data_IF_654592477826
#
_entry.id   IF_654592477826
#
_cell.length_a   1.000
_cell.length_b   1.000
_cell.length_c   1.000
_cell.angle_alpha   90.00
_cell.angle_beta   90.00
_cell.angle_gamma   90.00
#
_symmetry.space_group_name_H-M   'P 1'
#
loop_
_entity.id
_entity.type
_entity.pdbx_description
1 polymer ?
#
# COMPACT_ATOMS: atom_id res chain seq x y z
N UNK A 1 -18.61 -1.70 -46.70
CA UNK A 1 -18.09 -1.06 -45.65
C UNK A 1 -18.58 -0.72 -44.44
N UNK A 2 -20.18 -0.24 -44.68
CA UNK A 2 -21.01 0.32 -43.81
C UNK A 2 -20.41 -0.42 -42.47
N UNK A 3 -20.48 -1.95 -42.43
CA UNK A 3 -20.67 -2.53 -41.12
C UNK A 3 -19.58 -2.62 -40.47
N UNK A 4 -18.28 -2.25 -41.22
CA UNK A 4 -17.32 -2.24 -40.34
C UNK A 4 -16.93 -0.49 -39.49
N UNK A 5 -17.59 0.43 -40.03
CA UNK A 5 -18.10 1.52 -39.60
C UNK A 5 -18.26 1.41 -37.90
N UNK A 6 -19.96 0.54 -37.77
CA UNK A 6 -20.02 0.33 -36.80
C UNK A 6 -19.74 -0.31 -35.75
N UNK A 7 -18.72 -1.19 -36.21
CA UNK A 7 -18.27 -2.00 -35.65
C UNK A 7 -17.32 -1.24 -34.51
N UNK A 8 -16.36 -0.53 -35.55
CA UNK A 8 -15.30 0.37 -35.14
C UNK A 8 -15.99 1.09 -33.78
N UNK A 9 -17.27 1.99 -34.56
CA UNK A 9 -17.72 3.30 -33.49
C UNK A 9 -18.15 2.10 -32.11
N UNK A 10 -19.00 1.13 -32.21
CA UNK A 10 -19.27 0.49 -30.73
C UNK A 10 -18.36 -0.32 -30.18
N UNK A 11 -17.17 -0.42 -30.24
CA UNK A 11 -15.59 -0.86 -29.90
C UNK A 11 -15.05 0.52 -29.31
N UNK A 12 -15.42 1.41 -29.72
CA UNK A 12 -14.46 2.45 -28.95
C UNK A 12 -15.44 3.58 -27.95
N UNK A 13 -16.78 3.33 -28.43
CA UNK A 13 -17.84 4.11 -27.30
C UNK A 13 -17.85 2.40 -26.10
N UNK A 14 -17.71 1.17 -26.28
CA UNK A 14 -17.57 0.52 -24.87
C UNK A 14 -16.33 1.00 -24.07
N UNK A 15 -15.30 0.99 -24.97
CA UNK A 15 -13.90 1.07 -24.18
C UNK A 15 -13.76 2.58 -23.37
N UNK A 16 -14.11 3.52 -24.03
CA UNK A 16 -14.35 5.12 -23.41
C UNK A 16 -15.74 4.63 -22.21
N UNK A 17 -16.66 4.01 -21.89
CA UNK A 17 -17.81 3.84 -21.07
C UNK A 17 -17.24 3.09 -20.07
N UNK A 18 -16.34 1.69 -20.68
CA UNK A 18 -15.08 1.19 -19.34
C UNK A 18 -14.68 1.93 -18.50
N UNK A 19 -13.80 3.15 -19.29
CA UNK A 19 -12.84 4.45 -18.72
C UNK A 19 -13.53 4.71 -17.66
N UNK A 20 -14.64 5.47 -18.05
CA UNK A 20 -15.59 6.35 -17.44
C UNK A 20 -15.97 6.05 -16.02
N UNK A 21 -16.58 4.45 -15.94
CA UNK A 21 -17.00 3.56 -14.99
C UNK A 21 -15.65 3.36 -13.89
N UNK A 22 -14.52 2.81 -14.61
CA UNK A 22 -13.28 2.50 -13.32
C UNK A 22 -12.91 4.31 -13.22
N UNK A 23 -12.89 5.52 -13.32
CA UNK A 23 -12.30 6.28 -12.81
C UNK A 23 -13.65 6.93 -12.07
N UNK A 24 -14.76 6.68 -12.11
CA UNK A 24 -15.78 7.18 -11.44
C UNK A 24 -15.89 5.96 -9.73
N UNK A 25 -15.59 5.11 -10.09
CA UNK A 25 -15.12 4.51 -9.29
C UNK A 25 -13.81 4.48 -8.08
N UNK A 26 -12.83 4.59 -8.72
CA UNK A 26 -11.72 5.30 -8.03
C UNK A 26 -11.67 6.55 -7.22
N UNK A 27 -12.04 7.53 -8.03
CA UNK A 27 -12.17 8.78 -7.29
C UNK A 27 -12.52 8.72 -6.34
N UNK A 28 -14.22 8.23 -6.07
CA UNK A 28 -14.70 8.59 -4.88
C UNK A 28 -14.21 8.11 -3.29
N UNK A 29 -13.60 6.92 -4.05
CA UNK A 29 -12.82 5.40 -3.24
C UNK A 29 -11.96 6.44 -2.83
N UNK A 30 -11.02 7.07 -3.58
CA UNK A 30 -9.76 7.82 -3.03
C UNK A 30 -10.02 9.07 -2.04
N UNK A 31 -11.13 9.89 -2.43
CA UNK A 31 -11.33 10.99 -1.30
C UNK A 31 -11.82 10.41 -0.34
N UNK A 32 -12.39 9.33 -0.09
CA UNK A 32 -12.93 9.20 1.21
C UNK A 32 -12.01 8.52 1.92
N UNK A 33 -11.33 7.76 1.04
CA UNK A 33 -9.89 7.68 1.59
C UNK A 33 -8.95 8.90 2.49
N UNK A 34 -8.80 9.79 1.95
CA UNK A 34 -8.21 10.95 1.89
C UNK A 34 -9.03 11.22 2.94
N UNK A 35 -10.10 11.66 3.21
CA UNK A 35 -11.07 12.49 4.56
C UNK A 35 -10.79 11.55 5.85
N UNK A 36 -10.71 10.18 5.38
CA UNK A 36 -10.27 9.02 6.57
C UNK A 36 -9.16 9.27 6.98
N UNK A 37 -7.75 9.68 6.35
CA UNK A 37 -6.93 9.82 6.58
C UNK A 37 -6.32 10.65 7.31
N UNK A 38 -6.93 12.33 6.52
CA UNK A 38 -6.79 13.66 7.21
C UNK A 38 -7.15 13.23 8.34
N UNK A 39 -8.51 13.30 8.68
CA UNK A 39 -9.22 12.89 10.62
C UNK A 39 -8.07 12.47 11.38
N UNK A 40 -7.63 11.20 10.79
CA UNK A 40 -6.57 10.30 11.77
C UNK A 40 -5.10 11.06 11.84
N UNK A 41 -4.41 11.87 10.74
CA UNK A 41 -3.33 12.74 11.14
C UNK A 41 -3.97 14.02 12.27
N UNK A 42 -4.77 14.53 11.47
CA UNK A 42 -5.20 15.38 13.00
C UNK A 42 -5.37 15.06 14.09
N UNK A 43 -6.23 13.98 14.42
CA UNK A 43 -5.99 13.26 15.90
C UNK A 43 -4.61 12.90 16.32
N UNK A 44 -3.85 12.48 16.00
CA UNK A 44 -2.31 12.40 16.48
C UNK A 44 -1.41 13.42 16.23
N UNK A 45 -1.83 14.82 15.40
CA UNK A 45 -1.05 15.61 15.85
C UNK A 45 -1.89 16.54 17.28
N UNK A 46 -3.13 16.57 17.01
CA UNK A 46 -3.55 17.24 18.56
C UNK A 46 -3.48 16.20 19.68
N UNK A 47 -3.35 15.43 19.53
CA UNK A 47 -2.93 14.73 20.94
C UNK A 47 -1.28 13.63 21.08
N UNK A 48 -0.32 14.62 21.49
CA UNK A 48 0.74 14.44 21.55
C UNK A 48 1.75 12.99 22.43
N UNK A 49 0.46 12.75 23.25
CA UNK A 49 0.55 11.59 23.99
C UNK A 49 0.83 10.27 22.94
N UNK A 50 0.10 10.42 21.63
CA UNK A 50 0.43 9.34 20.94
C UNK A 50 1.90 8.88 20.43
N UNK A 51 2.64 10.41 20.42
CA UNK A 51 3.88 10.31 20.22
C UNK A 51 5.02 9.55 20.89
N UNK A 52 4.53 9.59 21.75
CA UNK A 52 4.95 8.87 23.29
C UNK A 52 5.58 7.08 22.78
N UNK A 53 4.53 7.08 22.52
CA UNK A 53 4.74 5.21 21.90
C UNK A 53 5.22 5.27 20.62
N UNK A 54 5.89 3.60 20.57
CA UNK A 54 6.40 3.94 18.82
C UNK A 54 5.51 2.94 18.24
N UNK A 55 4.78 2.28 18.38
CA UNK A 55 3.45 1.93 17.92
C UNK A 55 2.74 2.98 17.32
N UNK A 56 2.39 3.97 17.64
CA UNK A 56 1.25 5.19 17.20
C UNK A 56 2.22 5.74 16.26
N UNK A 57 3.49 5.82 16.50
CA UNK A 57 4.45 6.97 15.33
C UNK A 57 4.79 5.71 13.68
N UNK A 58 4.93 4.41 14.48
CA UNK A 58 5.01 3.35 13.28
C UNK A 58 3.68 3.97 12.12
N UNK A 59 2.28 3.87 13.01
CA UNK A 59 1.01 3.43 12.50
C UNK A 59 0.90 4.75 11.68
N UNK A 60 0.96 5.76 12.50
CA UNK A 60 1.33 7.41 11.72
C UNK A 60 2.03 7.45 10.98
N UNK A 61 3.38 6.82 11.13
CA UNK A 61 3.94 6.71 9.62
C UNK A 61 3.90 5.63 8.31
N UNK A 62 2.96 4.88 8.78
CA UNK A 62 2.23 4.30 7.54
C UNK A 62 1.20 4.45 7.27
N UNK A 63 0.35 5.22 7.68
CA UNK A 63 -0.52 6.20 7.47
C UNK A 63 -0.01 7.45 5.98
N UNK A 64 0.89 8.37 6.16
CA UNK A 64 1.37 9.01 5.61
C UNK A 64 1.90 8.31 4.10
N UNK A 65 2.95 7.16 4.65
CA UNK A 65 3.26 6.29 3.25
C UNK A 65 2.14 5.80 2.38
N UNK A 66 0.78 5.44 2.69
CA UNK A 66 -0.23 4.44 2.11
C UNK A 66 -0.61 5.61 1.53
N UNK A 67 -0.69 7.03 2.04
CA UNK A 67 -1.17 8.22 1.80
C UNK A 67 -0.18 8.77 -0.13
N UNK A 68 1.03 8.94 0.24
CA UNK A 68 2.22 9.21 -0.67
C UNK A 68 1.84 7.56 -2.03
N UNK A 69 1.75 6.19 -1.40
CA UNK A 69 1.25 5.37 -2.68
C UNK A 69 0.33 5.53 -3.13
N UNK A 70 -1.35 5.95 -2.49
CA UNK A 70 -2.22 5.79 -3.44
C UNK A 70 -2.42 7.10 -3.94
N UNK A 71 -1.51 8.07 -4.02
CA UNK A 71 -1.25 9.83 -4.77
C UNK A 71 -0.88 9.68 -5.67
N UNK A 72 0.59 8.72 -5.93
CA UNK A 72 0.89 8.28 -7.07
C UNK A 72 0.58 7.46 -7.83
N UNK A 73 -0.09 6.36 -7.38
CA UNK A 73 -1.05 5.08 -8.12
C UNK A 73 -2.15 5.87 -8.58
N UNK A 74 -2.90 6.34 -8.33
CA UNK A 74 -4.14 7.54 -8.68
C UNK A 74 -3.80 8.11 -10.05
N UNK A 75 -2.60 8.76 -9.46
CA UNK A 75 -1.93 9.83 -10.46
C UNK A 75 -1.44 9.22 -12.69
N UNK A 76 -0.49 7.96 -11.61
CA UNK A 76 -0.05 6.63 -12.80
C UNK A 76 -1.34 6.25 -13.71
N UNK A 77 -2.31 5.87 -12.45
CA UNK A 77 -3.78 5.32 -12.93
C UNK A 77 -4.21 6.53 -14.70
N UNK A 78 -4.57 7.38 -13.88
CA UNK A 78 -5.28 8.52 -14.15
C UNK A 78 -4.26 9.17 -15.44
N UNK A 79 -2.75 9.07 -15.57
CA UNK A 79 -2.29 9.08 -16.73
C UNK A 79 -2.31 8.24 -18.14
N UNK A 80 -2.28 7.29 -17.53
CA UNK A 80 -2.69 5.86 -18.49
C UNK A 80 -4.09 6.00 -18.89
N UNK A 81 -4.61 5.98 -17.91
CA UNK A 81 -6.37 6.05 -18.98
C UNK A 81 -6.84 7.12 -19.65
N UNK A 82 -6.36 8.43 -19.47
CA UNK A 82 -6.42 9.32 -20.41
C UNK A 82 -5.43 9.61 -21.58
N UNK A 83 -4.68 8.27 -21.85
CA UNK A 83 -3.59 8.52 -23.00
C UNK A 83 -2.36 9.67 -22.83
N UNK A 84 -2.24 9.95 -21.84
CA UNK A 84 -1.00 10.91 -21.62
C UNK A 84 0.45 10.76 -21.75
N UNK A 85 1.18 11.14 -22.41
CA UNK A 85 2.56 10.72 -22.44
C UNK A 85 3.34 11.98 -22.16
N UNK A 86 4.38 11.88 -21.39
CA UNK A 86 5.55 12.70 -20.85
C UNK A 86 6.52 12.16 -21.40
N UNK A 87 8.01 12.88 -20.78
CA UNK A 87 8.96 12.67 -21.12
C UNK A 87 9.54 12.28 -20.06
N UNK A 88 10.19 11.12 -20.59
CA UNK A 88 10.68 9.79 -19.50
C UNK A 88 11.16 10.20 -18.33
N UNK A 89 11.69 11.24 -18.19
CA UNK A 89 12.20 12.19 -16.92
C UNK A 89 11.34 12.26 -16.24
N UNK A 90 9.95 12.51 -16.32
CA UNK A 90 9.20 12.58 -15.31
C UNK A 90 8.50 11.67 -15.20
N UNK A 91 8.37 10.81 -15.66
CA UNK A 91 7.65 9.26 -15.44
C UNK A 91 8.58 8.36 -14.79
N UNK A 92 9.71 8.09 -14.72
CA UNK A 92 10.50 7.39 -13.93
C UNK A 92 10.86 7.66 -12.54
N UNK A 93 10.77 9.35 -11.69
CA UNK A 93 10.78 9.60 -10.87
C UNK A 93 9.28 8.98 -9.72
N UNK A 94 8.19 8.98 -10.74
CA UNK A 94 6.88 8.89 -10.13
C UNK A 94 6.97 7.50 -10.38
N UNK A 95 7.06 7.00 -11.28
CA UNK A 95 6.81 5.24 -11.22
C UNK A 95 7.88 4.70 -10.12
N UNK A 96 9.23 5.54 -9.72
CA UNK A 96 10.27 4.87 -8.49
C UNK A 96 9.24 5.02 -7.09
N UNK A 97 8.91 6.10 -7.20
CA UNK A 97 8.27 6.69 -5.90
C UNK A 97 6.85 5.91 -5.95
N UNK A 98 6.62 5.52 -6.55
CA UNK A 98 4.63 4.08 -6.67
C UNK A 98 5.92 2.70 -6.12
N UNK A 99 6.62 2.66 -6.80
CA UNK A 99 6.93 1.27 -6.08
C UNK A 99 8.01 1.00 -5.16
N UNK A 100 8.63 2.61 -4.56
CA UNK A 100 9.15 2.38 -3.48
C UNK A 100 8.43 2.48 -2.06
N UNK A 101 6.89 3.16 -2.13
CA UNK A 101 6.18 3.39 -1.44
C UNK A 101 5.89 1.75 -1.07
N UNK A 102 5.23 1.28 -2.13
CA UNK A 102 5.22 -0.16 -2.23
C UNK A 102 5.36 -1.17 -1.89
N UNK A 103 7.07 -1.16 -1.30
CA UNK A 103 7.88 -1.80 -1.03
C UNK A 103 7.71 -1.37 0.47
N UNK A 104 7.79 -0.29 0.68
CA UNK A 104 7.78 0.63 2.18
C UNK A 104 7.02 0.25 2.75
N UNK A 105 5.53 -0.07 2.40
CA UNK A 105 4.24 -0.42 3.18
C UNK A 105 4.63 -1.98 3.90
N UNK A 106 5.01 -2.40 3.18
CA UNK A 106 5.41 -4.10 3.21
C UNK A 106 5.79 -4.16 4.72
N UNK A 107 7.52 -3.84 4.58
CA UNK A 107 8.54 -3.61 5.61
C UNK A 107 7.73 -2.76 6.11
N UNK A 108 6.87 -1.82 6.89
CA UNK A 108 6.19 -1.29 7.73
C UNK A 108 5.69 -1.93 8.29
N UNK A 109 4.96 -2.85 7.70
CA UNK A 109 3.72 -3.91 8.31
C UNK A 109 4.53 -5.04 9.31
N UNK A 110 5.49 -5.67 8.62
CA UNK A 110 6.59 -6.32 9.46
C UNK A 110 6.92 -5.76 10.31
N UNK A 111 7.80 -4.49 10.38
CA UNK A 111 8.21 -3.98 11.46
C UNK A 111 7.04 -3.69 12.79
N UNK A 112 5.57 -3.57 12.22
CA UNK A 112 4.61 -3.35 13.04
C UNK A 112 4.37 -4.90 13.79
N UNK A 113 4.62 -5.29 13.09
CA UNK A 113 4.75 -7.33 13.76
C UNK A 113 5.95 -7.56 14.38
N UNK A 114 6.79 -7.01 14.08
CA UNK A 114 7.98 -7.40 15.10
C UNK A 114 7.44 -6.25 16.90
N UNK A 115 6.89 -4.98 16.24
CA UNK A 115 7.33 -4.45 17.70
C UNK A 115 5.89 -4.87 18.77
N UNK A 116 5.47 -5.37 18.08
CA UNK A 116 4.10 -6.36 18.89
C UNK A 116 4.74 -7.03 19.52
N UNK A 117 5.97 -8.23 18.67
CA UNK A 117 6.33 -9.47 19.36
C UNK A 117 7.13 -9.01 20.57
N UNK A 118 7.88 -7.98 20.27
CA UNK A 118 9.04 -7.17 21.68
C UNK A 118 8.00 -6.96 22.59
N UNK A 119 6.71 -6.14 21.91
CA UNK A 119 6.00 -5.92 23.64
C UNK A 119 5.37 -7.01 24.24
N UNK A 120 4.84 -7.82 23.99
CA UNK A 120 4.50 -9.00 24.16
C UNK A 120 5.21 -9.74 25.10
N UNK A 121 6.17 -10.32 24.31
CA UNK A 121 7.99 -11.23 24.94
C UNK A 121 8.87 -10.57 26.36
N UNK A 122 8.66 -8.97 25.80
CA UNK A 122 9.87 -8.49 26.29
C UNK A 122 9.33 -7.61 26.75
N UNK A 123 8.30 -7.38 28.19
CA UNK A 123 7.85 -6.30 27.97
C UNK A 123 8.86 -5.15 29.08
N UNK A 124 9.40 -5.63 30.07
CA UNK A 124 10.47 -4.91 30.46
C UNK A 124 11.54 -5.07 30.50
N UNK A 125 12.12 -5.58 29.06
CA UNK A 125 13.72 -5.52 28.95
C UNK A 125 13.14 -5.11 26.81
N UNK A 126 12.68 -4.06 26.82
CA UNK A 126 12.66 -3.34 25.54
C UNK A 126 13.82 -2.73 24.77
N UNK A 127 14.36 -4.00 23.97
CA UNK A 127 15.86 -3.11 22.93
C UNK A 127 15.56 -1.87 22.53
N UNK A 128 16.81 -1.16 23.07
CA UNK A 128 16.71 0.40 22.94
C UNK A 128 15.90 0.99 21.35
N UNK A 129 16.30 0.13 20.52
CA UNK A 129 15.96 0.34 18.97
C UNK A 129 14.23 0.31 18.95
N UNK A 130 13.42 -0.05 19.88
CA UNK A 130 11.86 -0.09 20.20
C UNK A 130 11.75 1.33 20.86
N UNK A 131 12.47 2.32 21.22
CA UNK A 131 12.55 3.39 21.85
C UNK A 131 11.34 4.48 20.68
N UNK A 132 10.46 5.49 21.76
CA UNK A 132 10.27 5.83 20.66
C UNK A 132 11.08 6.66 19.94
N UNK A 133 12.14 7.58 20.49
CA UNK A 133 12.86 8.33 20.60
C UNK A 133 14.27 8.34 19.33
N UNK A 134 14.39 6.51 19.27
CA UNK A 134 14.70 6.07 18.14
C UNK A 134 14.22 5.23 17.36
N UNK A 135 13.00 5.21 17.14
CA UNK A 135 12.08 4.52 16.14
C UNK A 135 12.69 5.07 14.48
N UNK A 136 13.01 6.36 14.68
CA UNK A 136 13.02 7.36 13.48
C UNK A 136 14.03 6.50 12.76
N UNK A 137 14.87 5.77 13.28
CA UNK A 137 16.30 5.27 12.69
C UNK A 137 15.84 3.77 11.47
N UNK A 138 15.11 3.45 12.48
CA UNK A 138 14.13 2.19 11.55
C UNK A 138 13.30 2.63 10.69
N UNK A 139 12.29 3.50 10.54
CA UNK A 139 12.12 4.18 9.73
C UNK A 139 12.73 5.10 8.31
N UNK A 140 14.09 5.44 8.52
CA UNK A 140 15.26 5.86 7.84
C UNK A 140 15.24 4.61 7.35
N UNK A 141 15.46 2.99 7.90
CA UNK A 141 16.68 1.80 7.63
C UNK A 141 15.30 1.84 6.53
N UNK A 142 14.07 1.45 6.78
CA UNK A 142 12.83 1.64 5.91
C UNK A 142 13.00 2.24 4.29
N UNK A 143 13.40 3.33 4.92
CA UNK A 143 12.96 4.05 3.35
C UNK A 143 14.28 3.63 2.52
N UNK A 144 15.24 3.48 3.26
CA UNK A 144 16.50 3.55 2.08
C UNK A 144 16.46 2.20 1.25
N UNK A 145 16.00 1.27 2.24
CA UNK A 145 15.88 -0.56 1.69
C UNK A 145 14.98 -0.66 0.36
N UNK A 146 13.54 0.11 0.87
CA UNK A 146 12.76 0.87 -0.47
C UNK A 146 13.02 1.21 -1.67
N UNK A 147 13.87 2.25 -0.98
CA UNK A 147 14.33 3.07 -2.35
C UNK A 147 15.66 2.79 -3.01
N UNK A 148 16.45 1.68 -2.74
CA UNK A 148 17.86 1.21 -3.29
C UNK A 148 17.40 0.00 -4.13
N UNK A 149 16.59 -0.98 -3.91
CA UNK A 149 16.02 -1.70 -5.22
C UNK A 149 15.22 -1.34 -6.41
N UNK A 150 14.22 -0.33 -6.10
CA UNK A 150 13.94 -0.19 -7.22
C UNK A 150 14.89 0.97 -7.77
N UNK A 151 16.07 2.12 -7.82
CA UNK A 151 17.03 2.75 -8.06
C UNK A 151 17.88 2.06 -8.98
N UNK A 152 18.59 0.25 -8.35
CA UNK A 152 19.15 -0.78 -9.00
C UNK A 152 18.54 -0.96 -10.20
N UNK A 153 17.26 -1.09 -9.76
CA UNK A 153 16.47 -2.00 -11.29
C UNK A 153 16.21 -0.99 -12.46
N UNK A 154 16.00 0.41 -12.27
CA UNK A 154 15.63 1.53 -12.81
C UNK A 154 17.49 1.62 -13.77
N UNK A 155 18.21 1.57 -12.94
CA UNK A 155 20.07 1.78 -13.45
C UNK A 155 20.35 0.84 -14.25
N UNK A 156 19.78 -0.42 -14.22
CA UNK A 156 20.20 -1.72 -15.01
C UNK A 156 19.90 -1.86 -16.33
N UNK A 157 18.49 -1.11 -16.91
CA UNK A 157 17.91 -1.22 -18.12
C UNK A 157 19.07 -0.44 -19.17
N UNK A 158 19.05 -1.12 -19.98
CA UNK A 158 19.71 -1.44 -21.53
C UNK A 158 19.30 -0.18 -21.91
N UNK A 159 19.72 0.99 -22.38
CA UNK A 159 19.30 2.10 -22.95
C UNK A 159 19.86 2.43 -24.42
N UNK A 160 19.08 2.08 -24.82
CA UNK A 160 19.76 2.51 -26.79
C UNK A 160 20.27 3.82 -26.80
N UNK A 161 21.49 4.05 -26.96
CA UNK A 161 21.89 5.24 -26.89
C UNK A 161 21.99 6.76 -28.09
N UNK A 162 21.09 6.29 -28.87
CA UNK A 162 20.34 7.17 -29.67
C UNK A 162 18.64 7.66 -29.56
N UNK A 163 18.38 7.26 -28.36
CA UNK A 163 17.32 7.46 -27.70
C UNK A 163 17.01 8.70 -26.89
N UNK A 164 16.81 9.93 -27.07
CA UNK A 164 16.98 11.12 -26.29
C UNK A 164 16.21 11.01 -24.39
N UNK A 165 16.35 10.37 -23.79
CA UNK A 165 15.76 10.26 -22.88
C UNK A 165 14.72 11.31 -22.08
N UNK A 166 15.52 12.40 -22.62
CA UNK A 166 14.69 14.05 -21.74
C UNK A 166 13.81 14.22 -22.97
N UNK A 167 13.30 14.15 -24.18
CA UNK A 167 12.61 14.34 -25.00
C UNK A 167 11.78 13.07 -25.60
N UNK A 168 11.83 12.13 -25.36
CA UNK A 168 10.51 10.76 -25.81
C UNK A 168 9.70 11.18 -24.96
N UNK A 169 8.34 11.27 -25.56
CA UNK A 169 7.08 10.53 -24.87
C UNK A 169 7.51 9.25 -24.47
N UNK A 170 6.84 9.09 -23.49
CA UNK A 170 6.46 7.82 -23.34
C UNK A 170 4.89 8.02 -22.40
N UNK A 171 3.95 6.57 -22.52
CA UNK A 171 3.26 6.08 -21.48
C UNK A 171 3.77 5.72 -20.33
N UNK A 172 3.26 6.61 -19.22
CA UNK A 172 3.78 6.06 -18.14
C UNK A 172 3.31 4.42 -17.77
N UNK A 173 3.93 3.81 -18.27
CA UNK A 173 3.34 2.24 -17.32
C UNK A 173 5.05 1.38 -17.68
N UNK A 174 5.25 0.68 -16.56
CA UNK A 174 6.31 -0.18 -15.82
C UNK A 174 7.28 -0.85 -17.28
N UNK A 175 5.95 -1.23 -18.16
CA UNK A 175 6.22 -2.20 -19.22
C UNK A 175 7.03 -1.43 -20.10
N UNK A 176 7.25 -0.16 -20.54
CA UNK A 176 7.28 0.95 -21.72
C UNK A 176 8.72 0.93 -21.07
N UNK A 177 9.54 0.99 -19.90
CA UNK A 177 10.58 1.44 -19.01
C UNK A 177 11.50 0.56 -19.13
N UNK A 178 10.87 -0.50 -18.72
CA UNK A 178 11.37 -1.75 -18.57
C UNK A 178 11.50 -3.07 -19.22
N UNK A 179 12.13 -2.81 -20.24
CA UNK A 179 12.28 -3.29 -21.53
C UNK A 179 12.92 -4.42 -21.71
N UNK A 180 13.93 -4.54 -20.84
CA UNK A 180 15.31 -5.71 -20.39
C UNK A 180 14.90 -7.06 -19.90
N UNK A 181 14.75 -8.27 -20.59
CA UNK A 181 14.72 -9.54 -19.35
C UNK A 181 15.48 -9.28 -18.85
N UNK A 182 16.95 -8.52 -17.97
CA UNK A 182 17.56 -8.73 -16.72
C UNK A 182 17.39 -7.50 -16.00
N UNK A 183 16.22 -6.56 -16.52
CA UNK A 183 15.28 -6.09 -15.38
C UNK A 183 14.17 -6.53 -14.76
N UNK A 184 13.41 -7.34 -15.63
CA UNK A 184 12.38 -8.21 -15.42
C UNK A 184 12.58 -9.13 -14.64
N UNK A 185 13.93 -9.86 -14.68
CA UNK A 185 14.51 -11.03 -13.70
C UNK A 185 15.07 -10.44 -12.67
N UNK A 186 15.44 -9.28 -12.57
CA UNK A 186 15.93 -8.42 -11.34
C UNK A 186 14.73 -8.02 -10.10
N UNK A 187 13.93 -7.11 -10.74
CA UNK A 187 12.47 -7.21 -10.31
C UNK A 187 11.72 -8.27 -9.60
N UNK A 188 11.94 -9.67 -10.27
CA UNK A 188 10.99 -10.88 -9.70
C UNK A 188 11.87 -11.21 -9.21
N UNK A 189 13.06 -11.22 -8.99
CA UNK A 189 13.95 -11.92 -7.96
C UNK A 189 14.02 -10.93 -6.49
N UNK A 190 14.02 -10.10 -6.64
CA UNK A 190 13.97 -8.87 -5.24
C UNK A 190 12.38 -8.98 -5.15
N UNK A 191 11.33 -9.20 -6.14
CA UNK A 191 10.00 -9.68 -5.10
C UNK A 191 9.78 -10.84 -4.10
N UNK A 192 10.13 -11.69 -4.70
CA UNK A 192 9.69 -12.54 -4.14
C UNK A 192 10.89 -12.80 -3.13
N UNK A 193 12.77 -12.36 -2.52
CA UNK A 193 13.19 -12.42 -1.87
C UNK A 193 12.32 -11.38 -0.72
N UNK A 194 11.65 -10.39 -1.17
CA UNK A 194 10.85 -9.68 0.11
C UNK A 194 9.75 -10.00 0.27
N UNK A 195 9.06 -11.18 -0.77
CA UNK A 195 7.60 -11.84 -0.06
C UNK A 195 8.31 -12.82 1.09
N UNK A 196 9.43 -13.49 0.85
CA UNK A 196 10.23 -14.55 1.51
C UNK A 196 10.50 -13.78 2.92
N UNK A 197 11.09 -13.21 2.75
CA UNK A 197 11.52 -12.58 4.05
C UNK A 197 10.56 -11.92 4.66
N UNK A 198 10.04 -10.84 4.28
CA UNK A 198 8.51 -10.71 5.41
C UNK A 198 7.61 -11.88 5.44
N UNK A 199 7.61 -12.88 4.93
CA UNK A 199 6.73 -13.60 5.55
C UNK A 199 7.15 -14.84 6.44
N UNK A 200 8.37 -14.95 6.43
CA UNK A 200 9.02 -15.64 7.59
C UNK A 200 8.77 -14.62 8.84
N UNK A 201 9.10 -13.15 8.40
CA UNK A 201 8.92 -12.64 9.89
C UNK A 201 7.97 -12.46 10.25
N UNK A 202 6.30 -12.52 9.55
CA UNK A 202 5.31 -12.64 10.05
C UNK A 202 4.87 -13.96 10.44
N UNK A 203 4.77 -15.08 9.95
CA UNK A 203 5.27 -16.16 10.42
C UNK A 203 5.60 -16.68 11.26
N UNK A 204 6.56 -16.26 11.83
CA UNK A 204 7.50 -16.11 13.38
C UNK A 204 6.78 -15.49 14.11
N UNK A 205 6.78 -14.23 13.67
CA UNK A 205 5.67 -13.26 15.32
C UNK A 205 4.56 -13.47 15.37
N UNK A 206 4.15 -13.90 14.67
CA UNK A 206 2.32 -14.78 14.88
C UNK A 206 2.56 -16.19 15.73
N UNK A 207 2.88 -17.12 15.39
CA UNK A 207 3.14 -18.84 15.74
C UNK A 207 3.80 -17.90 17.23
N UNK A 208 4.83 -17.07 17.31
CA UNK A 208 5.10 -16.80 18.84
C UNK A 208 4.24 -15.98 19.78
N UNK A 209 3.63 -15.54 19.16
CA UNK A 209 2.96 -14.66 20.22
C UNK A 209 1.64 -15.41 20.31
N UNK A 210 1.03 -16.31 19.59
CA UNK A 210 -0.48 -17.05 19.83
C UNK A 210 0.22 -18.18 20.82
N UNK A 211 1.18 -18.66 20.72
CA UNK A 211 2.04 -19.99 21.65
C UNK A 211 1.37 -18.60 23.22
N UNK A 212 2.49 -17.96 22.93
CA UNK A 212 2.81 -17.20 24.51
C UNK A 212 0.94 -16.97 25.26
N UNK A 213 0.27 -16.08 24.05
CA UNK A 213 -0.95 -15.94 24.63
C UNK A 213 -1.67 -16.94 25.04
N UNK A 214 -1.59 -18.04 24.52
CA UNK A 214 -2.20 -19.51 24.35
C UNK A 214 -1.89 -19.76 26.00
N UNK A 215 -0.53 -19.81 26.68
CA UNK A 215 -0.15 -20.06 27.87
C UNK A 215 -0.22 -19.19 28.88
N UNK A 216 -1.13 -18.02 28.31
CA UNK A 216 -0.90 -16.97 29.58
C UNK A 216 -2.79 -16.92 29.63
N UNK A 217 -3.19 -18.21 30.17
CA UNK A 217 -4.53 -18.64 30.45
C UNK A 217 -5.72 -17.85 31.26
N UNK A 218 -5.23 -16.70 32.28
CA UNK A 218 -5.80 -16.42 33.33
C UNK A 218 -6.69 -14.96 32.92
N UNK A 219 -6.66 -14.90 31.60
CA UNK A 219 -7.81 -13.50 31.38
C UNK A 219 -8.16 -14.28 30.10
N UNK A 220 -9.22 -15.10 30.02
CA UNK A 220 -9.47 -15.01 28.69
C UNK A 220 -10.52 -13.93 27.46
N UNK A 221 -11.18 -13.16 28.04
CA UNK A 221 -11.71 -11.79 27.69
C UNK A 221 -10.15 -10.81 27.07
N UNK A 222 -9.04 -10.41 27.50
CA UNK A 222 -7.85 -10.12 26.80
C UNK A 222 -6.97 -11.01 26.00
N UNK A 223 -7.25 -11.99 25.97
CA UNK A 223 -6.91 -13.21 25.23
C UNK A 223 -7.69 -13.31 23.65
N UNK A 224 -9.05 -13.28 24.18
CA UNK A 224 -9.30 -13.01 22.71
C UNK A 224 -9.62 -11.81 22.10
N UNK A 225 -9.23 -10.53 22.51
CA UNK A 225 -8.97 -9.49 21.67
C UNK A 225 -7.80 -9.55 21.26
N UNK A 226 -6.59 -9.79 22.12
CA UNK A 226 -5.59 -9.93 21.30
C UNK A 226 -5.18 -10.92 19.87
N UNK A 227 -5.92 -12.03 20.35
CA UNK A 227 -6.29 -12.83 19.04
C UNK A 227 -7.15 -12.25 17.62
N UNK A 228 -8.22 -11.72 17.96
CA UNK A 228 -8.86 -10.98 17.06
C UNK A 228 -8.41 -9.83 16.26
N UNK A 229 -7.68 -9.43 17.17
CA UNK A 229 -6.27 -7.95 16.41
C UNK A 229 -5.17 -8.48 15.34
N UNK A 230 -4.85 -10.04 15.96
CA UNK A 230 -3.70 -10.43 15.18
C UNK A 230 -4.29 -11.48 14.10
N UNK A 231 -5.12 -11.56 14.19
CA UNK A 231 -5.89 -12.18 12.77
C UNK A 231 -5.60 -10.89 11.98
N UNK A 232 -6.94 -10.20 11.95
CA UNK A 232 -7.11 -8.85 11.35
C UNK A 232 -5.91 -8.04 10.68
N UNK A 233 -4.70 -8.07 11.63
CA UNK A 233 -3.52 -7.59 10.73
C UNK A 233 -2.57 -8.84 9.79
N UNK A 234 -3.21 -10.33 10.33
CA UNK A 234 -2.67 -10.87 9.26
C UNK A 234 -3.76 -10.94 8.38
N UNK A 235 -4.22 -11.17 8.05
CA UNK A 235 -5.56 -10.70 6.96
C UNK A 235 -5.17 -9.51 5.95
N UNK A 236 -4.80 -8.32 6.99
CA UNK A 236 -4.00 -7.29 5.76
C UNK A 236 -2.83 -7.64 5.18
N UNK A 237 -1.99 -8.18 5.86
CA UNK A 237 -0.58 -8.58 5.50
C UNK A 237 -0.77 -9.47 4.21
N UNK A 238 -2.00 -10.60 4.51
CA UNK A 238 -2.23 -11.37 3.34
C UNK A 238 -2.54 -11.04 2.00
N UNK A 239 -3.47 -9.66 2.46
CA UNK A 239 -3.85 -8.88 1.21
C UNK A 239 -2.47 -8.44 0.32
N UNK A 240 -1.35 -7.78 1.28
CA UNK A 240 -0.52 -7.06 0.66
C UNK A 240 -0.04 -8.04 0.40
N UNK A 241 0.90 -8.92 0.91
CA UNK A 241 1.67 -10.27 0.00
C UNK A 241 1.19 -10.51 -1.07
N UNK A 242 -0.39 -10.91 -1.23
CA UNK A 242 -0.59 -11.15 -2.97
C UNK A 242 -0.73 -10.13 -3.72
N UNK A 243 -0.10 -8.92 -3.86
CA UNK A 243 -0.34 -7.82 -4.52
C UNK A 243 1.08 -7.93 -4.85
N UNK A 244 2.11 -8.85 -4.28
CA UNK A 244 3.65 -9.02 -5.05
C UNK A 244 3.47 -10.35 -5.94
N UNK A 245 2.27 -11.14 -6.17
CA UNK A 245 2.22 -11.93 -7.09
C UNK A 245 1.52 -11.63 -8.28
N UNK A 246 1.32 -9.93 -8.50
CA UNK A 246 0.44 -9.28 -9.41
C UNK A 246 0.82 -9.74 -10.81
N UNK A 247 2.17 -9.76 -11.11
CA UNK A 247 2.59 -9.70 -12.08
C UNK A 247 2.46 -11.49 -13.01
N UNK A 248 2.54 -12.08 -11.72
CA UNK A 248 2.47 -13.58 -11.76
C UNK A 248 0.77 -13.89 -12.07
N UNK A 249 0.35 -13.30 -11.51
CA UNK A 249 -1.38 -13.52 -11.27
C UNK A 249 -1.92 -12.96 -12.60
N UNK A 250 -1.79 -11.69 -12.96
CA UNK A 250 -2.13 -10.98 -14.74
C UNK A 250 -1.27 -12.18 -15.94
N UNK A 251 -0.58 -12.76 -15.77
CA UNK A 251 0.08 -13.33 -16.92
C UNK A 251 -0.66 -14.86 -16.94
N UNK A 252 -1.24 -15.14 -15.56
CA UNK A 252 -1.73 -16.45 -15.67
C UNK A 252 -3.35 -16.33 -15.55
N UNK A 253 -3.75 -15.05 -15.19
CA UNK A 253 -5.19 -15.77 -15.33
C UNK A 253 -5.70 -14.66 -17.46
N UNK A 254 -4.43 -14.04 -17.81
CA UNK A 254 -5.01 -13.62 -19.23
C UNK A 254 -5.44 -14.90 -20.19
N UNK A 255 -5.09 -15.57 -20.36
CA UNK A 255 -5.04 -17.08 -21.45
C UNK A 255 -6.16 -17.45 -20.78
N UNK A 256 -6.61 -17.82 -19.13
CA UNK A 256 -7.89 -18.73 -18.94
C UNK A 256 -9.18 -17.77 -18.61
N UNK A 257 -9.14 -16.48 -18.73
CA UNK A 257 -9.95 -15.61 -18.10
C UNK A 257 -10.25 -14.64 -19.91
N UNK A 258 -11.49 -14.86 -20.47
CA UNK A 258 -12.41 -13.98 -21.51
C UNK A 258 -12.55 -12.47 -21.61
N UNK A 259 -12.08 -12.14 -20.34
CA UNK A 259 -11.96 -10.64 -19.68
C UNK A 259 -10.90 -9.90 -20.58
N UNK A 260 -10.56 -8.44 -21.28
CA UNK A 260 -9.76 -7.70 -21.59
C UNK A 260 -8.85 -7.28 -20.37
N UNK A 261 -7.45 -7.84 -20.39
CA UNK A 261 -6.57 -7.90 -20.36
C UNK A 261 -6.24 -6.60 -18.90
N UNK A 262 -6.84 -5.32 -19.97
CA UNK A 262 -7.24 -4.04 -19.04
C UNK A 262 -8.30 -4.10 -17.95
N UNK A 263 -9.16 -5.25 -17.68
CA UNK A 263 -10.00 -5.26 -16.86
C UNK A 263 -9.74 -6.09 -15.68
N UNK A 264 -8.80 -6.85 -16.17
CA UNK A 264 -8.04 -8.12 -14.87
C UNK A 264 -7.29 -7.12 -14.56
N UNK A 265 -6.66 -6.32 -15.04
CA UNK A 265 -5.47 -5.23 -14.51
C UNK A 265 -6.17 -4.09 -13.31
N UNK A 266 -6.90 -3.67 -14.07
CA UNK A 266 -7.79 -3.12 -12.65
C UNK A 266 -8.61 -3.49 -11.50
N UNK A 267 -8.98 -4.59 -12.11
CA UNK A 267 -9.74 -5.73 -10.60
C UNK A 267 -8.83 -5.55 -9.55
N UNK A 268 -7.15 -6.46 -10.37
CA UNK A 268 -5.99 -6.99 -9.61
C UNK A 268 -5.28 -5.52 -8.66
N UNK A 269 -5.41 -4.20 -9.42
CA UNK A 269 -5.14 -3.16 -8.75
C UNK A 269 -5.96 -2.53 -7.52
N UNK A 270 -7.43 -2.76 -7.86
CA UNK A 270 -8.83 -2.33 -6.33
C UNK A 270 -8.69 -3.09 -5.92
N UNK A 271 -8.87 -4.16 -5.54
CA UNK A 271 -9.15 -5.78 -4.90
C UNK A 271 -7.18 -5.64 -3.92
N UNK A 272 -6.36 -5.74 -4.72
CA UNK A 272 -5.36 -6.35 -4.36
C UNK A 272 -4.15 -5.02 -3.70
N UNK A 273 -4.43 -3.29 -4.04
CA UNK A 273 -3.78 -2.55 -3.83
C UNK A 273 -4.78 -1.44 -3.56
N UNK A 274 -5.77 -1.36 -3.61
CA UNK A 274 -6.76 0.12 -3.44
C UNK A 274 -7.13 -0.63 -1.55
N UNK A 275 -8.01 -1.61 -2.10
CA UNK A 275 -9.00 -2.07 -0.76
C UNK A 275 -8.13 -2.16 0.30
N UNK A 276 -6.75 -3.08 0.46
CA UNK A 276 -6.07 -2.84 1.72
C UNK A 276 -5.83 -1.97 2.31
N UNK A 277 -5.00 -0.63 1.86
CA UNK A 277 -4.56 0.72 1.82
C UNK A 277 -5.91 1.12 2.50
N UNK A 278 -6.91 0.85 2.18
CA UNK A 278 -8.18 1.71 2.83
C UNK A 278 -8.75 1.25 4.03
N UNK A 279 -8.54 -0.42 4.45
CA UNK A 279 -8.55 -1.24 5.46
C UNK A 279 -7.90 -0.48 6.31
N UNK A 280 -6.07 -0.35 6.22
CA UNK A 280 -5.24 -0.09 7.17
C UNK A 280 -5.89 1.15 8.51
N UNK A 281 -6.35 1.85 7.88
CA UNK A 281 -6.95 3.42 9.16
C UNK A 281 -8.09 2.92 9.78
N UNK A 282 -9.13 1.96 8.97
CA UNK A 282 -9.96 1.25 9.55
C UNK A 282 -10.02 0.57 10.86
N UNK A 283 -9.40 -0.28 10.35
CA UNK A 283 -8.62 -1.75 11.28
C UNK A 283 -7.80 -1.23 12.25
N UNK A 284 -7.68 -0.26 12.19
CA UNK A 284 -6.46 0.66 13.47
C UNK A 284 -7.47 1.33 14.11
N UNK A 285 -8.24 2.57 13.71
CA UNK A 285 -9.12 3.20 14.48
C UNK A 285 -10.18 2.56 14.81
N UNK A 286 -10.81 2.00 14.59
CA UNK A 286 -11.89 1.16 15.29
C UNK A 286 -11.53 0.04 16.08
N UNK A 287 -10.13 -0.40 16.50
CA UNK A 287 -9.59 -1.20 16.96
C UNK A 287 -9.30 -0.76 18.18
N UNK A 288 -8.35 0.12 18.24
CA UNK A 288 -7.46 1.45 19.45
C UNK A 288 -8.93 1.58 20.02
N UNK A 289 -8.69 1.80 21.42
CA UNK A 289 -10.26 2.16 22.22
C UNK A 289 -9.99 3.59 22.37
N UNK A 290 -8.33 3.92 22.50
CA UNK A 290 -8.35 4.99 22.29
C UNK A 290 -8.27 5.96 21.72
N UNK A 291 -8.44 5.41 20.41
CA UNK A 291 -8.42 6.06 19.00
C UNK A 291 -9.98 6.35 18.56
N UNK A 292 -10.65 5.57 19.16
CA UNK A 292 -12.16 5.30 18.58
C UNK A 292 -12.48 6.39 19.81
N UNK A 293 -12.28 6.63 20.68
CA UNK A 293 -12.86 7.37 22.12
C UNK A 293 -12.97 9.04 21.59
N UNK A 294 -10.90 9.61 20.51
CA UNK A 294 -10.74 10.38 20.29
C UNK A 294 -12.32 10.85 18.74
N UNK A 295 -12.12 9.73 17.90
CA UNK A 295 -13.03 9.88 16.90
C UNK A 295 -14.15 10.19 17.12
N UNK A 296 -14.66 10.06 17.86
CA UNK A 296 -16.17 9.43 18.44
C UNK A 296 -16.25 11.78 19.44
N UNK A 297 -14.90 12.23 20.11
CA UNK A 297 -15.08 12.86 20.27
C UNK A 297 -14.56 14.09 19.20
N UNK A 298 -14.09 13.83 18.73
CA UNK A 298 -14.11 14.71 17.20
C UNK A 298 -15.45 15.26 16.06
N UNK A 299 -16.15 13.90 16.03
CA UNK A 299 -17.08 13.75 15.03
C UNK A 299 -18.52 14.37 15.97
N UNK A 300 -18.71 14.59 17.20
CA UNK A 300 -19.03 15.25 18.42
C UNK A 300 -19.31 16.93 18.33
N UNK A 301 -17.90 17.32 18.23
CA UNK A 301 -17.76 18.57 18.03
C UNK A 301 -17.93 18.90 16.82
N UNK A 302 -17.44 18.45 15.93
CA UNK A 302 -18.22 18.73 14.33
C UNK A 302 -19.49 18.84 14.22
N UNK A 303 -19.76 17.99 14.94
CA UNK A 303 -21.82 17.81 14.42
C UNK A 303 -22.21 19.21 15.64
N UNK A 304 -21.70 19.43 16.86
CA UNK A 304 -22.59 20.53 17.60
C UNK A 304 -21.97 22.10 16.76
N UNK A 305 -20.56 21.84 16.33
CA UNK A 305 -20.38 23.32 15.21
C UNK A 305 -21.26 23.05 14.32
N UNK A 306 -21.84 22.31 13.54
CA UNK A 306 -22.61 22.28 12.19
C UNK A 306 -23.92 22.64 12.78
N UNK A 307 -24.46 22.58 13.40
CA UNK A 307 -25.99 23.13 14.17
C UNK A 307 -25.69 24.15 15.28
N UNK A 308 -25.40 25.55 15.14
CA UNK A 308 -25.47 26.65 16.07
C UNK A 308 -27.43 26.96 16.06
N UNK A 309 -27.77 26.70 17.40
CA UNK A 309 -28.97 26.75 17.99
C UNK A 309 -28.87 28.46 17.83
#
# INVERSE_FOLDING_TARGET
MHNLTELTGNATSHTSLSVIIKVCVVIPFFCVFLCCIVVMLCIFATNRHFLDTSRYILFAYMLINDTLQLLSSVILFLLVKCLVTFPTVYCVPLLLLSTSTFMNTTLILATMSLERYVAIIYPLQRPAAWRSDRIWIIILSIWFLSFIFPMIEYSIGERDPAVDILSTPVLCKPIYINSSPIQALFQAAVNILFFVVVSVVILFTYITILLKTRKMRQDKVSASKAKHTVLLHGFQLLLCMLAFTLPITESIMAPHVSWPQEDIAFFIYFFFILIPRFLSPLIYGFRDQTLRDCFGKTFLCCSNKANPV
#
